data_IF_838779706693
#
_entry.id   IF_838779706693
#
_cell.length_a   1.000
_cell.length_b   1.000
_cell.length_c   1.000
_cell.angle_alpha   90.00
_cell.angle_beta   90.00
_cell.angle_gamma   90.00
#
_symmetry.space_group_name_H-M   'P 1'
#
loop_
_entity.id
_entity.type
_entity.pdbx_description
1 polymer ?
#
# COMPACT_ATOMS: atom_id res chain seq x y z
N UNK A 1 -9.55 63.35 20.49
CA UNK A 1 -9.57 62.58 19.66
C UNK A 1 -8.58 62.32 18.79
N UNK A 2 -7.88 61.56 18.23
CA UNK A 2 -6.59 60.55 18.71
C UNK A 2 -5.30 61.72 17.49
N UNK A 3 -4.54 61.31 17.92
CA UNK A 3 -3.40 61.54 17.35
C UNK A 3 -3.05 61.07 16.31
N UNK A 4 -2.35 61.92 14.87
CA UNK A 4 -1.83 61.84 13.63
C UNK A 4 -0.63 61.72 14.12
N UNK A 5 0.48 60.23 13.38
CA UNK A 5 1.73 60.29 14.01
C UNK A 5 2.38 60.54 12.89
N UNK A 6 3.89 62.00 12.88
CA UNK A 6 4.33 62.29 11.29
C UNK A 6 5.55 61.10 11.16
N UNK A 7 5.77 60.97 9.95
CA UNK A 7 6.40 60.16 9.58
C UNK A 7 7.80 61.03 9.12
N UNK A 8 9.03 60.82 9.72
CA UNK A 8 10.00 61.78 9.23
C UNK A 8 10.85 61.70 7.87
N UNK A 9 11.50 62.55 7.68
CA UNK A 9 12.00 62.53 6.30
C UNK A 9 13.34 63.54 6.70
N UNK A 10 15.09 62.81 7.08
CA UNK A 10 16.11 63.82 6.77
C UNK A 10 16.54 63.51 5.55
N UNK A 11 17.53 63.92 4.85
CA UNK A 11 18.48 63.89 4.30
C UNK A 11 20.30 64.58 4.85
N UNK A 12 20.88 63.46 4.75
CA UNK A 12 22.16 63.73 3.98
C UNK A 12 23.05 64.96 4.74
N UNK A 13 24.39 64.60 4.63
CA UNK A 13 25.37 65.42 3.41
C UNK A 13 26.49 63.90 3.55
N UNK A 14 27.33 64.78 2.15
CA UNK A 14 28.46 63.80 1.86
C UNK A 14 29.55 64.27 2.33
N UNK A 15 30.83 63.11 1.87
CA UNK A 15 32.24 63.48 2.04
C UNK A 15 33.43 61.98 1.81
N UNK A 16 34.05 61.95 0.85
CA UNK A 16 35.03 63.18 0.15
C UNK A 16 36.05 62.24 -0.15
N UNK A 17 36.56 62.51 -1.56
CA UNK A 17 37.53 62.49 -2.64
C UNK A 17 38.31 60.80 -2.38
N UNK A 18 38.54 60.53 -3.64
CA UNK A 18 39.74 59.92 -3.58
C UNK A 18 39.77 58.70 -5.34
N UNK A 19 39.72 59.59 -6.00
CA UNK A 19 40.95 58.54 -7.07
C UNK A 19 40.65 57.10 -6.96
N UNK A 20 40.53 56.21 -8.24
CA UNK A 20 41.04 55.24 -9.13
C UNK A 20 40.53 54.97 -10.30
N UNK A 21 41.34 55.85 -11.34
CA UNK A 21 42.23 54.81 -12.68
C UNK A 21 40.55 54.38 -13.56
N UNK A 22 40.66 54.87 -14.95
CA UNK A 22 40.39 54.39 -15.80
C UNK A 22 41.14 53.12 -16.74
N UNK A 23 40.98 52.33 -16.59
CA UNK A 23 41.05 50.71 -17.13
C UNK A 23 39.46 50.29 -17.79
N UNK A 24 39.57 51.11 -19.35
CA UNK A 24 40.28 50.62 -20.67
C UNK A 24 39.68 48.85 -20.50
N UNK A 25 38.50 48.34 -20.33
CA UNK A 25 38.36 46.94 -21.41
C UNK A 25 37.14 47.46 -21.94
N UNK A 26 36.74 47.06 -23.47
CA UNK A 26 36.04 46.71 -24.37
C UNK A 26 34.52 46.21 -23.99
N UNK A 27 33.45 46.05 -24.69
CA UNK A 27 32.49 44.85 -24.51
C UNK A 27 32.63 43.61 -25.02
N UNK A 28 32.98 42.75 -24.24
CA UNK A 28 33.03 41.29 -25.64
C UNK A 28 31.94 41.52 -25.76
N UNK A 29 31.40 41.09 -26.80
CA UNK A 29 30.65 40.67 -27.68
C UNK A 29 30.48 38.91 -27.35
N UNK A 30 29.48 38.64 -26.91
CA UNK A 30 28.57 37.43 -26.26
C UNK A 30 29.35 36.43 -27.03
N UNK A 31 30.19 35.66 -27.91
CA UNK A 31 30.62 35.06 -28.33
C UNK A 31 30.13 33.15 -27.49
N UNK A 32 29.47 33.52 -26.33
CA UNK A 32 28.94 32.10 -25.74
C UNK A 32 27.66 31.62 -26.25
N UNK A 33 27.13 32.65 -26.91
CA UNK A 33 25.65 32.25 -27.91
C UNK A 33 25.18 30.74 -28.66
N UNK A 34 26.37 31.21 -29.47
CA UNK A 34 26.00 29.81 -30.64
C UNK A 34 26.15 28.50 -30.41
N UNK A 35 26.92 28.10 -29.39
CA UNK A 35 27.23 26.75 -28.97
C UNK A 35 26.14 26.07 -28.15
N UNK A 36 25.73 26.87 -27.23
CA UNK A 36 24.48 26.45 -26.12
C UNK A 36 22.92 26.48 -27.16
N UNK A 37 22.74 27.30 -27.93
CA UNK A 37 21.72 27.13 -28.61
C UNK A 37 21.56 26.34 -29.75
N UNK A 38 22.75 25.71 -30.32
CA UNK A 38 22.94 24.63 -31.10
C UNK A 38 22.40 23.33 -30.37
N UNK A 39 23.15 23.53 -29.23
CA UNK A 39 23.12 22.22 -28.52
C UNK A 39 21.38 22.13 -27.73
N UNK A 40 21.04 23.12 -27.49
CA UNK A 40 19.11 22.97 -26.97
C UNK A 40 18.15 23.24 -28.17
N UNK A 41 18.27 23.38 -29.62
CA UNK A 41 18.16 23.24 -30.70
C UNK A 41 18.07 21.70 -30.88
N UNK A 42 19.11 21.01 -30.69
CA UNK A 42 19.71 19.37 -30.70
C UNK A 42 18.14 18.63 -30.19
N UNK A 43 18.62 19.32 -28.81
CA UNK A 43 17.71 18.66 -27.97
C UNK A 43 15.86 18.31 -27.92
N UNK A 44 16.25 19.55 -28.22
CA UNK A 44 14.60 20.19 -29.20
C UNK A 44 14.13 18.85 -30.39
N UNK A 45 14.72 18.64 -31.19
CA UNK A 45 14.87 17.89 -32.42
C UNK A 45 14.47 16.67 -31.97
N UNK A 46 15.46 16.03 -30.98
CA UNK A 46 15.00 14.36 -30.66
C UNK A 46 14.13 14.58 -30.03
N UNK A 47 13.64 15.39 -28.80
CA UNK A 47 12.30 14.99 -28.15
C UNK A 47 11.18 14.86 -28.95
N UNK A 48 11.63 15.98 -30.10
CA UNK A 48 10.11 15.71 -31.18
C UNK A 48 10.26 14.60 -31.80
N UNK A 49 11.43 13.94 -32.20
CA UNK A 49 11.40 13.03 -33.02
C UNK A 49 10.79 11.66 -32.05
N UNK A 50 11.54 11.76 -30.53
CA UNK A 50 10.79 10.56 -29.89
C UNK A 50 8.98 10.78 -29.68
N UNK A 51 9.10 11.88 -29.67
CA UNK A 51 7.62 12.15 -29.33
C UNK A 51 7.01 11.78 -30.28
N UNK A 52 7.49 11.11 -31.85
CA UNK A 52 6.81 10.64 -32.81
C UNK A 52 7.00 9.04 -33.18
N UNK A 53 8.22 8.84 -32.70
CA UNK A 53 8.63 7.51 -32.55
C UNK A 53 7.59 6.77 -31.87
N UNK A 54 7.89 7.27 -30.20
CA UNK A 54 7.29 6.37 -29.23
C UNK A 54 5.94 6.24 -29.52
N UNK A 55 4.91 6.42 -29.93
CA UNK A 55 3.60 6.23 -30.50
C UNK A 55 3.37 5.46 -31.37
N UNK A 56 4.11 5.75 -32.44
CA UNK A 56 4.37 5.02 -33.75
C UNK A 56 4.94 3.16 -33.22
N UNK A 57 6.04 3.56 -32.48
CA UNK A 57 6.36 2.13 -31.49
C UNK A 57 5.31 1.22 -30.74
N UNK A 58 4.87 1.80 -30.06
CA UNK A 58 3.76 1.43 -29.34
C UNK A 58 2.53 0.60 -30.17
N UNK A 59 1.97 1.40 -31.04
CA UNK A 59 1.03 1.01 -31.82
C UNK A 59 1.73 -0.13 -32.85
N UNK A 60 2.72 -0.09 -33.32
CA UNK A 60 3.30 -0.81 -33.87
C UNK A 60 3.88 -2.21 -33.02
N UNK A 61 4.64 -2.07 -32.13
CA UNK A 61 4.80 -2.85 -31.12
C UNK A 61 3.23 -4.06 -30.81
N UNK A 62 2.08 -3.64 -30.43
CA UNK A 62 0.87 -3.45 -30.10
C UNK A 62 0.39 -4.43 -30.73
N UNK A 63 0.62 -4.20 -32.50
CA UNK A 63 -0.16 -4.96 -33.63
C UNK A 63 0.80 -6.32 -34.00
N UNK A 64 1.85 -5.72 -34.19
CA UNK A 64 2.86 -7.17 -34.40
C UNK A 64 3.32 -8.30 -33.32
N UNK A 65 3.74 -7.73 -31.97
CA UNK A 65 3.88 -8.48 -30.59
C UNK A 65 2.35 -8.50 -30.12
N UNK A 66 1.39 -7.81 -30.22
CA UNK A 66 -0.16 -8.36 -29.45
C UNK A 66 -0.18 -9.41 -29.02
N UNK A 67 -0.13 -10.25 -29.97
CA UNK A 67 -0.13 -11.83 -29.91
C UNK A 67 0.55 -13.09 -28.94
N UNK A 68 1.74 -12.40 -28.75
CA UNK A 68 3.23 -12.60 -28.29
C UNK A 68 2.70 -12.44 -26.58
N UNK A 69 2.26 -11.29 -26.65
CA UNK A 69 2.01 -10.85 -25.07
C UNK A 69 0.31 -10.69 -24.85
N UNK A 70 -0.25 -12.18 -24.65
CA UNK A 70 -2.13 -11.92 -24.38
C UNK A 70 -2.04 -10.61 -22.94
N UNK A 71 -2.61 -9.69 -23.03
CA UNK A 71 -3.24 -8.88 -22.18
C UNK A 71 -3.46 -9.74 -21.00
N UNK A 72 -2.82 -10.39 -19.81
CA UNK A 72 -3.32 -11.40 -18.51
C UNK A 72 -4.78 -10.10 -17.68
N UNK A 73 -5.62 -10.26 -19.02
CA UNK A 73 -7.20 -10.28 -18.50
C UNK A 73 -6.89 -11.34 -18.06
N UNK A 74 -7.36 -11.91 -16.78
CA UNK A 74 -7.65 -12.90 -15.82
C UNK A 74 -8.36 -14.20 -16.73
N UNK A 75 -7.73 -14.98 -17.64
CA UNK A 75 -9.00 -15.95 -18.31
C UNK A 75 -8.81 -16.83 -17.57
N UNK A 76 -10.46 -16.98 -17.17
CA UNK A 76 -11.13 -17.79 -16.82
C UNK A 76 -10.90 -19.36 -17.63
N UNK A 77 -10.06 -20.16 -17.27
CA UNK A 77 -9.63 -21.37 -17.22
C UNK A 77 -10.47 -22.18 -18.17
N UNK A 78 -11.02 -22.17 -18.90
CA UNK A 78 -12.33 -23.52 -19.24
C UNK A 78 -11.19 -24.75 -19.96
N UNK A 79 -11.20 -25.89 -19.05
CA UNK A 79 -11.25 -27.45 -19.42
C UNK A 79 -10.69 -27.27 -20.39
N UNK A 80 -9.30 -27.60 -19.93
CA UNK A 80 -8.28 -28.15 -21.07
C UNK A 80 -7.93 -29.74 -20.22
N UNK A 81 -7.98 -30.68 -20.45
CA UNK A 81 -7.31 -32.18 -19.94
C UNK A 81 -6.23 -32.44 -19.25
N UNK A 82 -6.60 -31.99 -17.59
CA UNK A 82 -5.48 -32.82 -17.25
C UNK A 82 -5.23 -34.43 -17.55
N UNK A 83 -4.14 -34.30 -18.08
CA UNK A 83 -3.54 -36.05 -17.74
C UNK A 83 -3.42 -36.68 -16.46
N UNK A 84 -4.56 -37.70 -16.48
CA UNK A 84 -4.55 -38.28 -15.03
C UNK A 84 -2.84 -38.36 -14.44
N UNK A 85 -2.93 -37.68 -13.21
CA UNK A 85 -1.56 -38.32 -11.84
C UNK A 85 -1.90 -39.42 -11.29
N UNK A 86 -1.33 -40.40 -11.43
CA UNK A 86 -1.41 -41.54 -10.49
C UNK A 86 -2.07 -41.67 -9.15
N UNK A 87 -3.27 -41.69 -8.66
CA UNK A 87 -4.11 -41.91 -7.60
C UNK A 87 -3.49 -42.01 -6.25
N UNK A 88 -2.47 -41.28 -5.86
CA UNK A 88 -1.82 -41.27 -4.25
C UNK A 88 -3.38 -41.94 -3.69
N UNK A 89 -3.49 -43.21 -3.28
CA UNK A 89 -4.59 -42.89 -1.63
C UNK A 89 -4.07 -42.45 -0.72
N UNK A 90 -4.55 -40.91 -0.07
CA UNK A 90 -3.97 -40.77 0.46
C UNK A 90 -5.51 -40.44 1.33
N UNK A 91 -5.55 -41.23 2.50
CA UNK A 91 -6.93 -40.71 3.38
C UNK A 91 -7.21 -39.05 3.03
N UNK A 92 -8.60 -38.86 3.47
CA UNK A 92 -9.47 -37.89 2.99
C UNK A 92 -9.52 -36.71 4.11
N UNK A 93 -8.10 -36.14 4.11
CA UNK A 93 -8.30 -35.14 5.00
C UNK A 93 -9.38 -33.92 4.45
N UNK A 94 -9.87 -33.40 5.72
CA UNK A 94 -11.01 -32.58 5.68
C UNK A 94 -10.85 -31.51 4.18
N UNK A 95 -11.74 -31.63 3.01
CA UNK A 95 -11.31 -30.14 2.34
C UNK A 95 -11.16 -28.83 2.64
N UNK A 96 -9.76 -28.59 2.78
CA UNK A 96 -9.76 -26.70 3.37
C UNK A 96 -10.54 -25.79 2.52
N UNK A 97 -11.60 -25.22 3.02
CA UNK A 97 -12.15 -24.67 2.18
C UNK A 97 -11.78 -23.20 2.09
N UNK A 98 -10.94 -23.01 0.55
CA UNK A 98 -10.60 -21.61 0.79
C UNK A 98 -11.54 -20.24 0.27
N UNK A 99 -11.78 -19.58 1.32
CA UNK A 99 -13.11 -19.12 0.50
C UNK A 99 -12.80 -17.86 -0.28
N UNK A 100 -13.92 -18.23 -1.79
CA UNK A 100 -13.60 -17.56 -2.89
C UNK A 100 -13.59 -16.05 -2.85
N UNK A 101 -13.00 -15.15 -3.40
CA UNK A 101 -12.40 -13.63 -3.75
C UNK A 101 -13.66 -13.33 -4.37
N UNK A 102 -14.04 -13.76 -5.40
CA UNK A 102 -15.44 -13.78 -5.86
C UNK A 102 -16.97 -13.07 -5.85
N UNK A 103 -16.81 -13.35 -3.81
CA UNK A 103 -18.51 -13.20 -3.43
C UNK A 103 -18.85 -11.91 -3.14
N UNK A 104 -20.28 -11.55 -2.25
CA UNK A 104 -20.56 -10.68 -1.86
C UNK A 104 -20.00 -10.15 -0.56
N UNK A 105 -20.00 -8.96 0.08
CA UNK A 105 -19.17 -9.02 1.17
C UNK A 105 -19.81 -9.98 2.32
N UNK A 106 -20.99 -9.85 2.60
CA UNK A 106 -21.61 -10.46 3.46
C UNK A 106 -21.37 -12.45 3.18
N UNK A 107 -21.54 -12.94 2.01
CA UNK A 107 -20.84 -14.09 1.54
C UNK A 107 -19.29 -14.60 1.44
N UNK A 108 -18.69 -13.69 1.50
CA UNK A 108 -17.15 -13.73 1.95
C UNK A 108 -16.66 -13.58 3.44
N UNK A 109 -18.05 -12.63 4.23
CA UNK A 109 -17.29 -12.76 5.61
C UNK A 109 -18.15 -14.08 6.22
N UNK A 110 -19.43 -14.98 5.60
CA UNK A 110 -19.74 -15.80 5.99
C UNK A 110 -18.92 -17.18 5.81
N UNK A 111 -17.85 -17.30 4.88
CA UNK A 111 -16.67 -18.45 4.31
C UNK A 111 -15.32 -18.07 5.43
N UNK A 112 -15.65 -17.03 5.72
CA UNK A 112 -14.34 -16.54 7.25
C UNK A 112 -15.15 -17.50 8.50
N UNK A 113 -16.55 -17.99 8.56
CA UNK A 113 -17.41 -17.99 9.97
C UNK A 113 -17.35 -16.61 10.90
N UNK A 114 -17.48 -14.94 10.43
CA UNK A 114 -17.71 -14.33 10.45
C UNK A 114 -19.43 -14.23 11.58
N UNK A 115 -19.21 -13.72 12.65
CA UNK A 115 -20.75 -13.67 13.40
C UNK A 115 -21.65 -12.57 12.70
N UNK A 116 -22.98 -13.08 12.73
CA UNK A 116 -23.94 -12.47 11.99
C UNK A 116 -24.02 -10.71 12.86
N UNK A 117 -23.72 -9.94 12.02
CA UNK A 117 -23.99 -8.41 12.44
C UNK A 117 -22.20 -7.83 12.58
N UNK A 118 -21.51 -8.63 12.20
CA UNK A 118 -20.29 -8.25 11.91
C UNK A 118 -19.90 -6.60 11.70
N UNK A 119 -19.27 -5.82 12.04
CA UNK A 119 -18.85 -4.54 11.46
C UNK A 119 -18.57 -4.52 9.81
N UNK A 120 -17.36 -5.80 9.58
CA UNK A 120 -17.27 -6.21 8.40
C UNK A 120 -17.62 -5.31 6.96
N UNK A 121 -19.01 -5.43 7.26
CA UNK A 121 -19.70 -5.23 5.75
C UNK A 121 -20.42 -4.09 5.42
N UNK A 122 -20.23 -3.42 6.69
CA UNK A 122 -21.32 -2.22 6.96
C UNK A 122 -20.85 -0.27 7.14
N UNK A 123 -19.14 -0.29 6.38
CA UNK A 123 -18.34 0.13 6.68
C UNK A 123 -17.96 1.20 5.52
N UNK A 124 -17.62 2.78 5.75
CA UNK A 124 -17.35 3.49 4.64
C UNK A 124 -16.12 2.96 4.44
N UNK A 125 -15.35 2.34 3.61
CA UNK A 125 -13.94 2.77 3.64
C UNK A 125 -13.37 3.37 3.81
N UNK A 126 -11.96 3.47 4.74
CA UNK A 126 -10.75 4.48 4.92
C UNK A 126 -9.93 3.28 4.12
N UNK A 127 -9.02 4.57 2.12
CA UNK A 127 -8.71 4.16 1.77
C UNK A 127 -6.76 4.21 1.81
N UNK A 128 -6.51 3.08 3.04
CA UNK A 128 -5.76 3.15 3.40
C UNK A 128 -5.51 1.82 3.95
N UNK A 129 -4.08 1.16 3.62
CA UNK A 129 -4.10 -0.46 4.04
C UNK A 129 -4.33 -0.87 5.77
N UNK A 130 -4.43 -1.64 6.22
CA UNK A 130 -4.70 -1.71 7.71
C UNK A 130 -2.85 -1.96 8.21
N UNK A 131 -2.86 -1.48 9.40
CA UNK A 131 -1.36 -0.96 9.88
C UNK A 131 -1.17 -1.87 11.16
N UNK A 132 0.01 -2.03 11.23
CA UNK A 132 0.79 -3.13 11.89
C UNK A 132 0.91 -2.63 13.07
N UNK A 133 -0.09 -2.79 14.43
CA UNK A 133 0.22 -2.05 15.65
C UNK A 133 1.23 -2.57 16.61
N UNK A 134 2.03 -1.93 17.75
CA UNK A 134 2.67 -2.22 18.31
C UNK A 134 2.39 -2.90 19.71
N UNK A 135 2.98 -3.49 20.58
CA UNK A 135 2.83 -3.71 22.01
C UNK A 135 2.10 -2.48 22.95
N UNK A 136 1.18 -2.98 23.37
CA UNK A 136 0.54 -2.10 24.21
C UNK A 136 -0.68 -0.85 23.32
N UNK A 137 -0.80 -1.06 22.04
CA UNK A 137 -1.66 -0.29 21.37
C UNK A 137 -2.85 -0.60 21.81
N UNK A 138 -3.91 0.27 21.88
CA UNK A 138 -5.37 -0.23 22.37
C UNK A 138 -5.84 -0.52 20.51
N UNK A 139 -6.73 -1.43 20.00
CA UNK A 139 -7.29 -1.78 19.18
C UNK A 139 -8.93 -1.71 19.17
N UNK A 140 -9.54 -1.05 18.41
CA UNK A 140 -11.11 -0.92 18.63
C UNK A 140 -11.37 -2.26 17.82
N UNK A 141 -11.03 -2.44 16.65
CA UNK A 141 -11.36 -3.43 15.68
C UNK A 141 -10.07 -4.33 15.04
N UNK A 142 -9.67 -5.68 15.28
CA UNK A 142 -8.40 -6.07 14.35
C UNK A 142 -7.96 -7.34 14.33
N UNK A 143 -7.17 -7.53 14.23
CA UNK A 143 -6.46 -9.37 14.19
C UNK A 143 -5.20 -8.89 15.04
N UNK A 144 -4.87 -10.48 15.54
CA UNK A 144 -3.92 -10.40 16.62
C UNK A 144 -3.25 -11.93 16.09
N UNK A 145 -2.30 -12.45 16.48
CA UNK A 145 -1.53 -14.11 16.61
C UNK A 145 -0.67 -13.86 17.07
N UNK A 146 0.37 -14.64 17.60
CA UNK A 146 1.74 -15.65 18.02
C UNK A 146 2.00 -16.26 17.21
N UNK A 147 3.54 -16.29 18.31
CA UNK A 147 4.39 -17.08 17.02
C UNK A 147 3.84 -18.37 17.11
N UNK A 148 4.35 -19.32 16.47
CA UNK A 148 4.41 -20.94 16.89
C UNK A 148 2.50 -21.04 17.09
N UNK A 149 1.55 -20.22 16.59
CA UNK A 149 0.52 -20.48 16.34
C UNK A 149 -0.17 -20.74 15.08
N UNK A 150 -1.46 -21.25 15.46
CA UNK A 150 -2.35 -22.35 13.95
C UNK A 150 -3.45 -20.81 13.89
N UNK A 151 -3.77 -20.10 15.14
CA UNK A 151 -4.88 -19.54 15.36
C UNK A 151 -4.52 -18.02 14.81
N UNK A 152 -5.56 -17.26 14.13
CA UNK A 152 -5.89 -15.71 13.89
C UNK A 152 -6.99 -15.10 14.81
N UNK A 153 -7.16 -14.57 15.85
CA UNK A 153 -7.89 -14.20 16.26
C UNK A 153 -8.90 -13.06 15.76
N UNK A 154 -9.49 -12.65 15.32
CA UNK A 154 -10.61 -11.44 15.23
C UNK A 154 -10.97 -10.69 15.89
N UNK A 155 -10.77 -9.63 16.65
CA UNK A 155 -11.48 -9.35 17.80
C UNK A 155 -11.38 -7.68 17.90
N UNK A 156 -12.79 -7.32 19.15
CA UNK A 156 -13.04 -6.00 19.62
C UNK A 156 -12.28 -5.42 20.60
N UNK A 157 -11.83 -4.33 20.70
CA UNK A 157 -11.64 -3.85 22.17
C UNK A 157 -10.45 -4.12 22.42
N UNK A 158 -9.26 -4.80 22.36
CA UNK A 158 -8.12 -5.59 22.72
C UNK A 158 -7.59 -4.77 23.07
N UNK A 159 -6.15 -4.82 23.84
CA UNK A 159 -4.70 -4.25 24.04
C UNK A 159 -3.87 -5.22 23.32
N UNK A 160 -2.89 -5.02 22.40
CA UNK A 160 -1.67 -5.88 21.96
C UNK A 160 -0.80 -5.72 23.27
N UNK A 161 -0.50 -7.48 23.38
CA UNK A 161 0.43 -7.48 24.20
C UNK A 161 1.67 -8.03 23.79
N UNK A 162 2.49 -7.43 24.57
CA UNK A 162 4.20 -7.85 25.04
C UNK A 162 4.65 -9.40 23.87
N UNK A 163 3.73 -10.29 23.78
CA UNK A 163 3.72 -11.69 23.39
C UNK A 163 3.37 -11.70 22.18
N UNK A 164 2.30 -10.74 21.65
CA UNK A 164 2.06 -10.93 20.00
C UNK A 164 3.03 -9.91 19.14
N UNK A 165 3.34 -11.36 18.05
CA UNK A 165 4.36 -10.81 16.84
C UNK A 165 3.49 -10.25 15.70
N UNK A 166 2.16 -10.99 15.36
CA UNK A 166 1.47 -9.87 14.24
C UNK A 166 0.05 -9.49 14.98
N UNK A 167 0.42 -8.24 14.76
CA UNK A 167 -1.18 -7.42 14.96
C UNK A 167 -1.50 -6.37 14.19
N UNK A 168 -2.76 -6.07 13.84
CA UNK A 168 -3.08 -5.04 12.66
C UNK A 168 -4.66 -4.53 13.53
N UNK A 169 -4.55 -3.54 12.97
CA UNK A 169 -6.17 -2.48 13.38
C UNK A 169 -6.56 -1.86 11.99
N UNK A 170 -7.84 -2.56 12.14
CA UNK A 170 -8.57 -2.63 11.02
C UNK A 170 -10.04 -1.87 11.65
N UNK A 171 -9.86 -0.78 12.00
CA UNK A 171 -10.47 0.33 12.73
C UNK A 171 -10.99 0.94 11.41
N UNK A 172 -12.05 1.09 10.94
CA UNK A 172 -12.79 2.07 10.01
C UNK A 172 -12.23 1.86 8.49
N UNK A 173 -12.13 0.61 8.77
CA UNK A 173 -11.27 -0.43 7.18
C UNK A 173 -12.01 -2.06 7.38
N UNK A 174 -12.80 -1.96 8.61
CA UNK A 174 -13.13 -3.40 8.72
C UNK A 174 -13.33 -4.64 7.39
N UNK A 175 -13.86 -4.14 6.73
CA UNK A 175 -14.11 -5.19 5.21
C UNK A 175 -12.75 -5.55 5.02
N UNK A 176 -11.47 -4.70 4.86
CA UNK A 176 -9.99 -5.54 4.86
C UNK A 176 -10.11 -6.23 5.16
N UNK A 177 -10.39 -6.94 6.52
CA UNK A 177 -10.06 -8.15 6.83
C UNK A 177 -10.22 -9.33 6.24
N UNK A 178 -11.36 -9.68 5.43
CA UNK A 178 -11.57 -9.95 4.22
C UNK A 178 -10.98 -10.68 3.18
N UNK A 179 -10.16 -9.70 2.89
CA UNK A 179 -8.69 -9.62 1.67
C UNK A 179 -7.54 -10.51 2.45
N UNK A 180 -7.68 -9.95 4.00
CA UNK A 180 -5.94 -10.16 4.71
C UNK A 180 -5.48 -11.74 4.40
N UNK A 181 -3.88 -11.86 3.96
CA UNK A 181 -3.44 -13.16 3.40
C UNK A 181 -4.03 -14.34 4.29
N UNK A 182 -4.16 -14.29 5.24
CA UNK A 182 -4.38 -15.63 6.53
C UNK A 182 -6.06 -15.92 5.90
N UNK A 183 -6.95 -14.75 5.37
CA UNK A 183 -8.44 -15.22 5.47
C UNK A 183 -8.63 -15.86 3.82
N UNK A 184 -7.75 -14.81 3.20
CA UNK A 184 -7.91 -15.88 1.49
C UNK A 184 -7.48 -16.90 1.47
N UNK A 185 -6.30 -17.51 2.49
CA UNK A 185 -5.26 -18.58 2.26
C UNK A 185 -4.08 -18.11 1.70
N UNK A 186 -3.86 -17.48 1.11
CA UNK A 186 -2.57 -17.00 0.39
C UNK A 186 -1.14 -17.07 1.90
N UNK A 187 -1.50 -16.79 3.12
CA UNK A 187 -0.52 -17.15 4.35
C UNK A 187 -1.20 -18.85 4.84
N UNK A 188 -0.24 -19.69 5.38
CA UNK A 188 -0.35 -20.61 5.57
C UNK A 188 -0.13 -20.61 7.09
N UNK A 189 -0.14 -21.57 8.17
CA UNK A 189 0.17 -21.20 9.36
C UNK A 189 1.93 -22.03 9.54
N UNK A 190 2.63 -21.75 10.43
CA UNK A 190 4.19 -21.35 10.46
C UNK A 190 4.33 -23.35 11.31
N UNK A 191 3.69 -24.01 11.66
CA UNK A 191 3.25 -24.90 12.81
C UNK A 191 3.32 -26.40 11.78
N UNK A 192 2.03 -26.23 11.03
CA UNK A 192 1.65 -27.08 10.28
C UNK A 192 1.28 -27.16 8.41
N UNK A 193 1.59 -25.49 8.37
CA UNK A 193 1.21 -25.02 7.09
C UNK A 193 0.40 -25.20 5.73
N UNK A 194 -1.23 -25.17 6.86
CA UNK A 194 -2.73 -25.31 6.63
C UNK A 194 -3.12 -23.93 6.86
N UNK A 195 -3.89 -23.67 6.28
CA UNK A 195 -4.70 -22.28 6.48
C UNK A 195 -4.86 -22.46 7.98
N UNK A 196 -4.90 -20.65 8.81
CA UNK A 196 -5.33 -20.36 10.31
C UNK A 196 -6.21 -20.83 10.07
N UNK A 197 -6.41 -21.21 11.70
CA UNK A 197 -8.21 -21.25 12.01
C UNK A 197 -8.42 -19.65 12.21
N UNK A 198 -9.78 -19.23 12.38
CA UNK A 198 -9.96 -18.06 12.25
C UNK A 198 -11.34 -18.16 13.87
N UNK A 199 -10.55 -17.06 14.63
CA UNK A 199 -11.13 -17.22 16.12
C UNK A 199 -11.75 -15.75 16.35
N UNK A 200 -13.15 -15.54 16.43
CA UNK A 200 -14.16 -15.22 16.79
C UNK A 200 -14.00 -14.17 18.22
N UNK A 201 -13.55 -15.57 18.97
CA UNK A 201 -13.94 -15.01 20.54
C UNK A 201 -12.35 -15.70 20.57
N UNK A 202 -12.34 -16.14 22.35
CA UNK A 202 -11.91 -16.40 23.19
C UNK A 202 -11.76 -17.48 24.38
N UNK A 203 -13.08 -17.95 23.59
CA UNK A 203 -13.72 -19.25 24.29
C UNK A 203 -13.43 -20.91 23.74
N UNK A 204 -13.03 -22.10 24.22
CA UNK A 204 -12.91 -23.64 24.16
C UNK A 204 -11.55 -23.42 22.67
N UNK A 205 -11.82 -23.96 21.65
CA UNK A 205 -11.00 -24.13 21.19
C UNK A 205 -9.95 -22.60 20.27
N UNK A 206 -10.60 -21.63 20.76
CA UNK A 206 -10.53 -20.06 20.02
C UNK A 206 -9.58 -19.66 21.71
N UNK A 207 -9.27 -20.57 22.70
CA UNK A 207 -8.24 -19.94 24.33
C UNK A 207 -7.59 -19.45 24.04
N UNK A 208 -7.16 -18.00 24.35
CA UNK A 208 -5.85 -17.75 24.73
C UNK A 208 -4.57 -18.47 25.09
N UNK A 209 -3.39 -18.15 24.14
CA UNK A 209 -2.23 -19.34 25.34
C UNK A 209 -2.17 -18.23 26.48
N UNK A 210 -1.89 -19.53 27.20
CA UNK A 210 -1.02 -19.22 28.87
C UNK A 210 -0.77 -17.89 28.93
N UNK A 211 -1.31 -17.16 29.64
CA UNK A 211 -0.45 -15.82 29.95
C UNK A 211 -0.40 -14.79 29.44
N UNK A 212 -1.61 -14.82 28.46
CA UNK A 212 -2.29 -13.89 27.82
C UNK A 212 -3.13 -12.67 27.97
N UNK A 213 -3.00 -11.69 28.36
CA UNK A 213 -4.47 -10.99 28.68
C UNK A 213 -4.41 -9.33 27.91
N UNK A 214 -5.41 -9.71 26.99
CA UNK A 214 -5.81 -9.01 25.46
C UNK A 214 -6.61 -7.93 26.26
N UNK A 215 -7.62 -8.21 27.48
CA UNK A 215 -8.31 -6.98 28.22
C UNK A 215 -7.99 -6.61 29.53
N UNK A 216 -6.62 -6.19 29.89
CA UNK A 216 -6.87 -5.64 31.01
C UNK A 216 -7.97 -4.68 31.84
N UNK A 217 -8.58 -5.60 32.91
CA UNK A 217 -9.11 -4.81 33.73
C UNK A 217 -8.28 -3.69 34.56
N UNK A 218 -8.72 -2.38 34.42
CA UNK A 218 -8.30 -1.55 34.72
C UNK A 218 -8.16 -1.52 36.54
#
# INVERSE_FOLDING_TARGET
MFLIAQLEIECIPLGNAGNISKNFLHPKEDKMKNKSVRWIVRILVILLILGIIVPLGFRFFNWYWGWAFPNRQSEVITDSVCKECPVCKGTEAPAEVIPSIDGTCIERAKAIGAPVGSAICNIVTVNKPAERVQTGSKVSFGSITFDAETRVWILENFTVPAFANYSFDYSGRESYILDAPFAVGAEKNPVNGKNFNICWNIEGDCALPEGVNLFPTK
#
